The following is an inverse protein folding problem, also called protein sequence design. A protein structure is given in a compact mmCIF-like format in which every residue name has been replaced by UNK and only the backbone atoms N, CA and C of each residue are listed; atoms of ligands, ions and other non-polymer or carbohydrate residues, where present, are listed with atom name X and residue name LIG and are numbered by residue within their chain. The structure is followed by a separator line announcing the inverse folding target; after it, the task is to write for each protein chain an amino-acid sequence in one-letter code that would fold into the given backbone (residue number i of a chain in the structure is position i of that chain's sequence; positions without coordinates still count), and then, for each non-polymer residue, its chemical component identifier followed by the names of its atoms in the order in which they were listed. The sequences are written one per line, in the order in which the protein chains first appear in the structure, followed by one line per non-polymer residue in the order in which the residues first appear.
data_IF_059441016013
#
_entry.id   IF_059441016013
#
_cell.length_a   1.000
_cell.length_b   1.000
_cell.length_c   1.000
_cell.angle_alpha   90.00
_cell.angle_beta   90.00
_cell.angle_gamma   90.00
#
_symmetry.space_group_name_H-M   'P 1'
#
loop_
_entity.id
_entity.type
_entity.pdbx_description
1 polymer ?
#
# COMPACT_ATOMS: atom_id res chain seq x y z
N UNK A 1 -3.54 18.54 33.69
CA UNK A 1 -3.58 19.61 33.85
C UNK A 1 -4.95 19.96 33.27
N UNK A 2 -5.49 19.86 31.91
CA UNK A 2 -6.69 20.32 31.38
C UNK A 2 -8.43 19.33 32.19
N UNK A 3 -7.17 18.35 32.98
CA UNK A 3 -8.61 17.07 33.10
C UNK A 3 -9.62 17.97 34.12
N UNK A 4 -9.46 18.59 35.11
CA UNK A 4 -10.27 19.21 35.98
C UNK A 4 -10.84 19.86 35.38
N UNK A 5 -10.51 20.77 34.09
CA UNK A 5 -11.35 21.90 33.63
C UNK A 5 -12.29 21.10 32.94
N UNK A 6 -12.00 19.90 32.12
CA UNK A 6 -13.15 18.98 31.86
C UNK A 6 -14.20 18.00 32.45
N UNK A 7 -13.89 17.77 33.50
CA UNK A 7 -14.49 16.86 34.81
C UNK A 7 -13.98 15.11 34.47
N UNK A 8 -12.64 14.82 33.96
CA UNK A 8 -11.95 13.91 33.60
C UNK A 8 -11.25 12.93 35.03
N UNK A 9 -11.83 11.88 34.99
CA UNK A 9 -10.16 11.44 36.44
C UNK A 9 -9.33 11.52 35.81
N UNK A 10 -8.47 10.56 34.79
CA UNK A 10 -7.56 10.31 34.28
C UNK A 10 -7.45 10.67 32.69
N UNK A 11 -6.72 10.30 31.74
CA UNK A 11 -6.18 11.19 30.81
C UNK A 11 -6.97 9.86 29.34
N UNK A 12 -8.01 10.55 28.75
CA UNK A 12 -8.89 9.85 27.68
C UNK A 12 -7.81 9.28 26.75
N UNK A 13 -7.11 10.12 26.45
CA UNK A 13 -6.30 9.48 25.26
C UNK A 13 -4.72 9.07 24.96
N UNK A 14 -4.67 8.75 25.94
CA UNK A 14 -3.45 7.78 26.30
C UNK A 14 -2.83 7.03 25.11
N UNK A 15 -1.62 6.74 24.44
CA UNK A 15 -1.25 6.49 23.41
C UNK A 15 -0.89 4.70 23.77
N UNK A 16 -0.07 4.61 25.61
CA UNK A 16 0.02 3.30 26.10
C UNK A 16 -1.61 2.31 26.20
N UNK A 17 -1.47 1.30 25.36
CA UNK A 17 -2.57 0.70 25.18
C UNK A 17 -2.72 -0.04 26.76
N UNK A 18 -4.04 0.29 26.98
CA UNK A 18 -5.09 -0.19 28.35
C UNK A 18 -6.58 -1.00 27.92
N UNK A 19 -6.44 -2.04 28.27
CA UNK A 19 -7.65 -2.72 28.05
C UNK A 19 -9.12 -2.53 28.50
N UNK A 20 -9.20 -1.43 29.31
CA UNK A 20 -10.44 -0.79 30.07
C UNK A 20 -10.59 0.04 28.87
N UNK A 21 -9.51 0.31 28.15
CA UNK A 21 -10.00 1.83 26.99
C UNK A 21 -10.29 1.21 25.74
N UNK A 22 -10.68 -0.25 25.56
CA UNK A 22 -11.02 -0.93 24.78
C UNK A 22 -12.27 -0.99 23.55
N UNK A 23 -11.84 -0.31 22.65
CA UNK A 23 -13.48 0.56 21.90
C UNK A 23 -13.33 -0.83 20.39
N UNK A 24 -14.89 -1.37 20.56
CA UNK A 24 -15.14 -2.52 20.19
C UNK A 24 -15.90 -2.32 18.07
N UNK A 25 -15.75 -0.73 18.31
CA UNK A 25 -16.52 -0.12 16.93
C UNK A 25 -15.76 -0.34 15.95
N UNK A 26 -16.01 0.42 14.30
CA UNK A 26 -14.99 0.05 13.20
C UNK A 26 -14.68 -1.26 13.43
N UNK A 27 -15.44 -2.58 13.13
CA UNK A 27 -14.96 -3.87 12.98
C UNK A 27 -13.80 -4.39 15.05
N UNK A 28 -13.35 -3.69 14.95
CA UNK A 28 -12.71 -4.25 16.38
C UNK A 28 -13.13 -5.41 17.08
N UNK A 29 -14.16 -5.50 17.71
CA UNK A 29 -15.13 -6.38 18.45
C UNK A 29 -15.28 -7.23 17.24
N UNK A 30 -15.68 -7.49 16.40
CA UNK A 30 -15.84 -8.25 15.48
C UNK A 30 -14.78 -9.20 14.88
N UNK A 31 -13.76 -8.52 15.04
CA UNK A 31 -12.28 -9.17 14.93
C UNK A 31 -11.94 -9.86 15.90
N UNK A 32 -12.17 -9.52 17.34
CA UNK A 32 -11.65 -10.34 18.01
C UNK A 32 -12.01 -11.35 18.74
N UNK A 33 -13.83 -11.44 18.48
CA UNK A 33 -14.74 -12.39 18.39
C UNK A 33 -14.56 -13.64 17.54
N UNK A 34 -13.92 -12.83 16.42
CA UNK A 34 -13.10 -14.21 15.22
C UNK A 34 -12.07 -14.77 15.44
N UNK A 35 -11.18 -13.94 16.14
CA UNK A 35 -9.94 -14.03 16.61
C UNK A 35 -9.85 -14.87 18.22
N UNK A 36 -11.19 -14.75 19.37
CA UNK A 36 -11.00 -15.97 19.86
C UNK A 36 -11.56 -17.44 19.29
N UNK A 37 -13.01 -16.89 18.57
CA UNK A 37 -13.61 -18.05 17.63
C UNK A 37 -11.83 -19.11 17.39
N UNK A 38 -11.34 -18.55 15.98
CA UNK A 38 -10.00 -19.00 15.89
C UNK A 38 -9.08 -19.64 16.50
N UNK A 39 -8.60 -19.13 17.79
CA UNK A 39 -7.50 -19.52 18.58
C UNK A 39 -8.11 -20.35 19.26
N UNK A 40 -9.48 -20.93 19.68
CA UNK A 40 -10.22 -21.95 20.01
C UNK A 40 -10.59 -22.79 19.08
N UNK A 41 -10.30 -22.79 18.10
CA UNK A 41 -10.25 -23.95 16.91
C UNK A 41 -9.09 -24.63 17.15
N UNK A 42 -8.27 -24.16 17.16
CA UNK A 42 -7.06 -24.68 18.02
C UNK A 42 -5.82 -25.08 16.24
N UNK A 43 -6.25 -24.49 15.14
CA UNK A 43 -5.97 -24.78 13.51
C UNK A 43 -4.91 -23.58 13.06
N UNK A 44 -3.40 -24.02 13.04
CA UNK A 44 -2.52 -22.93 11.57
C UNK A 44 -2.43 -21.95 12.54
N UNK A 45 -1.93 -21.14 11.75
CA UNK A 45 -1.87 -19.98 11.68
C UNK A 45 -2.41 -18.97 11.27
N UNK A 46 -2.62 -17.63 12.27
CA UNK A 46 -3.73 -16.84 12.38
C UNK A 46 -2.77 -15.54 12.07
N UNK A 47 -3.03 -14.51 11.32
CA UNK A 47 -2.53 -13.45 10.87
C UNK A 47 -3.56 -11.99 11.22
N UNK A 48 -3.11 -11.15 11.74
CA UNK A 48 -3.77 -9.91 11.49
C UNK A 48 -3.13 -8.75 11.10
N UNK A 49 -3.42 -7.98 10.15
CA UNK A 49 -2.69 -7.37 9.75
C UNK A 49 -3.10 -5.31 9.72
N UNK A 50 -2.83 -4.77 9.88
CA UNK A 50 -3.14 -2.98 10.14
C UNK A 50 -2.05 -2.04 9.76
N UNK A 51 -2.32 -0.94 9.69
CA UNK A 51 -1.79 -0.10 9.33
C UNK A 51 -0.70 0.67 10.66
N UNK A 52 0.02 1.40 10.97
CA UNK A 52 0.81 1.50 12.18
C UNK A 52 -0.36 2.69 13.38
N UNK A 53 -0.50 1.96 13.92
CA UNK A 53 -1.30 2.92 14.92
C UNK A 53 -3.42 2.32 14.50
N UNK A 54 -3.40 1.39 14.07
CA UNK A 54 -4.52 1.08 13.71
C UNK A 54 -5.43 0.21 15.18
N UNK A 55 -4.55 0.04 16.44
CA UNK A 55 -4.83 -0.82 17.17
C UNK A 55 -4.64 -2.51 17.49
N UNK A 56 -3.44 -2.68 16.57
CA UNK A 56 -2.83 -4.47 16.62
C UNK A 56 -2.52 -4.86 18.02
N UNK A 57 -1.39 -3.70 18.81
CA UNK A 57 -1.29 -4.31 20.05
C UNK A 57 -2.22 -4.09 21.05
N UNK A 58 -3.34 -3.28 21.38
CA UNK A 58 -4.04 -3.19 22.00
C UNK A 58 -5.00 -4.48 21.78
N UNK A 59 -5.42 -4.76 20.44
CA UNK A 59 -6.03 -6.10 20.12
C UNK A 59 -5.43 -7.28 21.17
N UNK A 60 -4.16 -7.35 20.63
CA UNK A 60 -3.36 -8.28 21.28
C UNK A 60 -3.80 -8.88 22.88
N UNK A 61 -3.27 -7.10 23.83
CA UNK A 61 -3.29 -7.44 24.57
C UNK A 61 -5.09 -7.79 25.47
N UNK A 62 -6.03 -7.30 25.18
CA UNK A 62 -7.48 -7.41 24.91
C UNK A 62 -7.41 -9.31 24.78
N UNK A 63 -6.96 -9.89 23.55
CA UNK A 63 -7.00 -11.24 23.54
C UNK A 63 -6.35 -11.74 24.66
N UNK A 64 -4.99 -11.60 25.00
CA UNK A 64 -4.62 -12.27 26.40
C UNK A 64 -5.85 -11.94 27.83
N UNK A 65 -6.37 -11.14 27.81
CA UNK A 65 -7.54 -10.59 28.98
C UNK A 65 -8.23 -11.63 29.21
N UNK A 66 -9.08 -11.77 27.74
CA UNK A 66 -9.90 -12.71 27.82
C UNK A 66 -10.21 -14.07 27.21
N UNK A 67 -9.27 -14.63 26.75
CA UNK A 67 -8.86 -16.09 26.65
C UNK A 67 -9.50 -16.79 28.09
N UNK A 68 -10.06 -18.05 27.85
CA UNK A 68 -10.28 -18.76 28.42
C UNK A 68 -8.52 -19.37 29.11
N UNK A 69 -8.76 -19.29 30.93
CA UNK A 69 -7.50 -19.99 31.62
C UNK A 69 -6.86 -21.32 30.88
N UNK A 70 -7.12 -21.99 30.21
CA UNK A 70 -6.94 -23.42 29.28
C UNK A 70 -6.00 -22.90 28.37
N UNK A 71 -6.09 -21.56 27.75
CA UNK A 71 -5.30 -20.82 26.70
C UNK A 71 -4.08 -20.26 27.41
N UNK A 72 -2.88 -20.55 27.41
CA UNK A 72 -1.72 -20.46 27.93
C UNK A 72 -0.85 -19.93 26.54
N UNK A 73 -0.28 -18.17 27.22
CA UNK A 73 -0.23 -16.89 25.83
C UNK A 73 1.24 -16.71 26.37
N UNK A 74 1.97 -17.41 25.19
CA UNK A 74 3.23 -17.05 24.99
C UNK A 74 3.42 -15.28 24.25
N UNK A 75 4.59 -14.20 24.41
CA UNK A 75 4.23 -13.12 23.95
C UNK A 75 5.56 -12.85 23.75
N UNK A 76 6.36 -12.73 22.23
CA UNK A 76 7.79 -12.04 21.30
C UNK A 76 6.92 -10.85 20.72
N UNK A 77 7.74 -10.01 21.92
CA UNK A 77 7.30 -8.43 21.48
C UNK A 77 8.42 -7.64 20.41
N UNK A 78 9.51 -8.85 20.53
CA UNK A 78 11.18 -8.57 19.56
C UNK A 78 10.65 -9.15 18.40
N UNK A 79 10.34 -8.10 17.25
CA UNK A 79 10.59 -8.83 16.18
C UNK A 79 11.43 -9.31 15.31
N UNK A 80 13.23 -9.06 15.87
CA UNK A 80 14.47 -8.89 15.54
C UNK A 80 15.42 -9.75 16.04
N UNK A 81 14.43 -11.19 16.76
CA UNK A 81 14.78 -12.48 16.38
C UNK A 81 15.16 -13.18 15.83
N UNK A 82 16.89 -13.38 16.14
CA UNK A 82 17.65 -14.31 14.65
C UNK A 82 16.77 -15.91 14.62
N UNK A 83 17.14 -16.22 13.55
CA UNK A 83 16.36 -17.46 13.43
C UNK A 83 16.80 -18.71 13.97
N UNK A 84 17.91 -18.68 14.71
CA UNK A 84 18.74 -19.43 15.85
C UNK A 84 17.96 -19.28 17.16
N UNK A 85 17.62 -17.84 17.51
CA UNK A 85 17.06 -17.33 19.14
C UNK A 85 15.66 -18.12 19.37
N UNK A 86 14.91 -17.90 18.31
CA UNK A 86 13.53 -17.59 18.07
C UNK A 86 13.16 -18.65 19.37
N UNK A 87 13.80 -19.91 19.11
CA UNK A 87 13.47 -21.26 20.21
C UNK A 87 13.63 -21.01 21.54
N UNK A 88 14.58 -20.26 21.92
CA UNK A 88 15.47 -19.63 23.49
C UNK A 88 14.24 -18.39 23.66
N UNK A 89 13.95 -17.69 22.82
CA UNK A 89 13.03 -16.59 23.49
C UNK A 89 11.83 -17.71 23.65
N UNK A 90 11.17 -18.12 22.86
CA UNK A 90 9.75 -19.05 23.22
C UNK A 90 10.05 -19.71 24.57
N UNK A 91 11.41 -20.90 25.08
CA UNK A 91 11.69 -21.62 26.30
C UNK A 91 11.36 -20.57 27.48
N UNK A 92 12.29 -19.31 26.63
CA UNK A 92 12.27 -18.58 28.02
C UNK A 92 10.94 -17.60 28.54
N UNK A 93 10.07 -17.50 27.24
CA UNK A 93 8.79 -16.37 28.16
C UNK A 93 8.24 -17.85 28.64
N UNK A 94 8.06 -19.19 27.99
CA UNK A 94 7.71 -20.55 28.55
C UNK A 94 8.08 -20.59 30.34
N UNK A 95 8.86 -19.87 30.37
CA UNK A 95 9.78 -20.33 31.62
C UNK A 95 10.07 -21.54 31.96
N UNK A 96 10.91 -22.03 30.81
CA UNK A 96 11.53 -23.54 30.35
C UNK A 96 12.78 -23.89 31.53
N UNK A 97 13.05 -24.75 32.43
CA UNK A 97 14.27 -25.14 32.68
C UNK A 97 15.15 -25.59 31.84
N UNK A 98 16.51 -24.52 31.34
CA UNK A 98 17.12 -25.06 30.49
C UNK A 98 18.82 -25.23 30.83
N UNK A 99 19.36 -26.38 30.67
CA UNK A 99 20.78 -26.11 30.76
C UNK A 99 21.35 -25.27 30.35
N UNK A 100 22.72 -24.76 31.00
CA UNK A 100 23.64 -23.32 30.67
C UNK A 100 24.25 -23.53 29.26
N UNK A 101 24.56 -24.67 28.62
CA UNK A 101 24.61 -25.17 27.53
C UNK A 101 23.76 -25.82 26.83
N UNK A 102 22.63 -25.45 26.87
CA UNK A 102 21.38 -26.35 26.06
C UNK A 102 21.31 -26.06 24.33
N UNK A 103 21.73 -27.18 23.43
CA UNK A 103 21.88 -26.43 22.41
C UNK A 103 20.67 -26.59 22.06
N UNK A 104 20.54 -26.52 20.51
CA UNK A 104 18.86 -25.73 19.98
C UNK A 104 18.58 -27.38 19.86
N UNK A 105 19.09 -28.66 19.86
CA UNK A 105 18.17 -29.77 19.81
C UNK A 105 17.56 -30.04 21.58
N UNK A 106 18.17 -29.95 22.49
CA UNK A 106 17.88 -30.20 23.49
C UNK A 106 16.77 -29.13 23.79
N UNK A 107 16.77 -27.47 23.47
CA UNK A 107 15.99 -26.89 23.65
C UNK A 107 14.18 -27.01 22.91
N UNK A 108 14.84 -27.48 21.30
CA UNK A 108 13.47 -28.08 20.78
C UNK A 108 12.51 -29.58 21.82
N UNK A 109 13.70 -30.33 22.35
CA UNK A 109 12.91 -31.32 22.91
C UNK A 109 12.22 -31.29 24.30
N UNK A 110 13.06 -30.25 24.85
CA UNK A 110 11.93 -29.87 26.19
C UNK A 110 11.03 -29.06 25.90
N UNK A 111 10.77 -27.49 24.62
CA UNK A 111 9.69 -27.51 24.48
C UNK A 111 8.75 -28.55 24.11
N UNK A 112 9.14 -29.23 22.85
CA UNK A 112 8.03 -30.31 22.43
C UNK A 112 7.49 -30.99 23.62
N UNK A 113 8.48 -31.94 24.47
CA UNK A 113 7.64 -32.16 25.77
C UNK A 113 6.79 -31.20 26.63
N UNK A 114 7.22 -30.19 26.73
CA UNK A 114 6.63 -28.96 27.73
C UNK A 114 4.84 -29.22 26.94
N UNK A 115 5.22 -28.89 25.40
CA UNK A 115 3.67 -28.65 24.99
C UNK A 115 2.83 -30.23 25.03
N UNK A 116 3.54 -31.23 24.92
CA UNK A 116 2.94 -32.77 25.12
C UNK A 116 2.07 -32.37 26.39
N UNK A 117 2.85 -31.84 27.74
CA UNK A 117 2.43 -31.68 29.17
C UNK A 117 1.54 -30.95 29.18
N UNK A 118 1.48 -29.79 28.40
CA UNK A 118 0.25 -29.19 28.15
C UNK A 118 -0.83 -29.51 27.52
N UNK A 119 -0.62 -30.64 26.65
CA UNK A 119 -1.93 -30.52 25.83
C UNK A 119 -2.68 -32.03 26.56
N UNK A 120 -1.84 -33.08 27.25
CA UNK A 120 -2.23 -33.67 28.44
C UNK A 120 -3.07 -33.33 29.17
N UNK A 121 -3.34 -32.47 29.66
CA UNK A 121 -3.55 -31.23 30.78
C UNK A 121 -5.19 -30.48 30.28
N UNK A 122 -5.15 -30.55 28.94
CA UNK A 122 -6.03 -29.79 27.97
C UNK A 122 -6.23 -28.38 27.71
N UNK A 123 -4.74 -28.40 27.91
CA UNK A 123 -4.35 -26.76 27.49
C UNK A 123 -3.49 -26.87 26.57
N UNK A 124 -4.13 -25.55 25.85
CA UNK A 124 -3.28 -24.75 24.42
C UNK A 124 -2.10 -23.68 24.51
N UNK A 125 -1.45 -23.85 24.03
CA UNK A 125 -0.93 -23.23 24.11
C UNK A 125 -0.47 -22.04 22.88
N UNK A 126 -0.33 -20.78 22.96
CA UNK A 126 -0.79 -20.10 21.68
C UNK A 126 0.42 -19.01 21.86
N UNK A 127 1.25 -18.83 20.65
CA UNK A 127 2.60 -17.87 20.51
C UNK A 127 1.71 -16.80 19.66
N UNK A 128 1.76 -15.35 20.39
CA UNK A 128 1.53 -14.25 19.74
C UNK A 128 2.97 -13.47 19.63
N UNK A 129 3.11 -13.29 18.44
CA UNK A 129 3.79 -12.37 17.48
C UNK A 129 3.79 -11.18 17.23
N UNK A 130 4.05 -10.31 18.01
CA UNK A 130 4.34 -8.81 17.74
C UNK A 130 5.19 -8.26 16.52
N UNK A 131 4.62 -6.85 15.45
CA UNK A 131 5.37 -6.68 14.73
C UNK A 131 6.12 -7.42 13.55
N UNK A 132 5.32 -8.78 13.15
CA UNK A 132 5.81 -9.91 12.42
C UNK A 132 6.59 -9.52 11.09
N UNK A 133 6.12 -8.43 10.40
CA UNK A 133 6.97 -7.50 9.02
C UNK A 133 8.50 -7.64 9.56
N UNK A 134 8.98 -7.22 11.03
CA UNK A 134 10.26 -7.05 11.08
C UNK A 134 11.08 -8.03 11.34
N UNK A 135 10.50 -9.22 11.37
CA UNK A 135 11.34 -10.61 11.55
C UNK A 135 11.87 -11.16 10.16
N UNK A 136 13.27 -11.10 10.25
CA UNK A 136 14.14 -11.77 8.90
C UNK A 136 13.08 -13.12 8.49
N UNK A 137 13.09 -13.43 7.37
CA UNK A 137 12.31 -14.29 6.67
C UNK A 137 13.08 -15.84 6.69
N UNK A 138 14.05 -15.95 7.33
CA UNK A 138 14.79 -17.12 7.93
C UNK A 138 14.07 -17.44 9.02
N UNK A 139 13.49 -16.18 10.33
CA UNK A 139 12.70 -16.37 11.19
C UNK A 139 11.21 -17.21 11.14
N UNK A 140 10.88 -16.37 10.48
CA UNK A 140 9.27 -16.33 9.90
C UNK A 140 9.04 -17.79 9.32
N UNK A 141 10.20 -18.69 8.98
CA UNK A 141 10.84 -20.09 8.18
C UNK A 141 10.78 -20.96 9.95
N UNK A 142 11.86 -20.47 10.95
CA UNK A 142 11.59 -21.03 11.63
C UNK A 142 10.33 -21.23 12.70
N UNK A 143 9.57 -19.86 12.77
CA UNK A 143 8.08 -19.84 12.98
C UNK A 143 6.94 -21.08 12.44
N UNK A 144 7.33 -21.28 10.61
CA UNK A 144 6.93 -22.30 10.38
C UNK A 144 7.22 -23.85 10.27
N UNK A 145 8.23 -24.11 11.05
CA UNK A 145 9.01 -25.24 11.31
C UNK A 145 7.91 -25.22 12.90
N UNK A 146 7.89 -24.52 13.80
CA UNK A 146 7.33 -24.41 14.83
C UNK A 146 6.24 -24.78 14.87
N UNK A 147 4.85 -24.77 14.20
CA UNK A 147 3.96 -25.31 13.68
C UNK A 147 3.31 -26.63 13.18
N UNK A 148 4.44 -27.04 13.04
CA UNK A 148 4.38 -28.73 12.67
C UNK A 148 4.69 -29.61 13.45
N UNK A 149 4.84 -29.34 15.24
CA UNK A 149 4.46 -29.47 16.47
C UNK A 149 2.96 -30.40 16.86
N UNK A 150 2.93 -31.09 16.39
CA UNK A 150 1.31 -31.81 16.55
C UNK A 150 1.34 -32.88 17.27
N UNK A 151 0.26 -33.86 17.85
CA UNK A 151 -0.04 -35.05 18.20
C UNK A 151 -0.72 -35.81 16.58
N UNK A 152 -1.25 -37.20 16.73
CA UNK A 152 -1.72 -37.43 15.82
C UNK A 152 -2.91 -37.04 15.01
N UNK A 153 -3.83 -36.05 16.22
CA UNK A 153 -4.95 -35.14 16.08
C UNK A 153 -5.12 -33.79 16.20
N UNK A 154 -4.01 -33.32 16.60
CA UNK A 154 -3.88 -31.72 17.33
C UNK A 154 -2.82 -31.35 17.13
N UNK A 155 -3.30 -29.85 16.83
CA UNK A 155 -1.73 -28.99 16.96
C UNK A 155 -1.37 -28.60 18.47
N UNK A 156 0.02 -28.85 19.04
CA UNK A 156 0.36 -28.61 20.21
C UNK A 156 0.71 -27.09 20.15
N UNK A 157 1.11 -26.19 19.22
CA UNK A 157 1.35 -25.32 18.74
C UNK A 157 0.85 -24.55 17.84
N UNK A 158 -0.13 -22.90 18.64
CA UNK A 158 -0.87 -22.05 17.40
C UNK A 158 -0.29 -21.27 17.50
N UNK A 159 -0.17 -20.34 16.59
CA UNK A 159 0.74 -18.55 16.20
C UNK A 159 -0.44 -17.49 15.60
N UNK A 160 -0.35 -16.49 16.50
CA UNK A 160 -0.43 -15.58 15.75
C UNK A 160 0.20 -14.51 15.90
N UNK A 161 0.36 -14.13 14.16
CA UNK A 161 1.08 -13.07 13.61
C UNK A 161 0.18 -11.63 13.42
N UNK A 162 0.62 -10.42 13.89
CA UNK A 162 0.24 -9.15 14.55
C UNK A 162 1.75 -8.30 13.63
N UNK A 163 1.23 -7.80 12.29
CA UNK A 163 1.86 -7.05 11.67
C UNK A 163 1.42 -5.93 10.79
N UNK A 164 2.15 -5.36 9.98
CA UNK A 164 2.14 -4.29 9.20
C UNK A 164 1.52 -4.72 7.47
N UNK A 165 0.94 -4.04 6.98
CA UNK A 165 0.66 -4.73 5.46
C UNK A 165 1.38 -5.08 4.96
N UNK A 166 3.33 -4.63 4.79
CA UNK A 166 4.58 -5.08 4.80
C UNK A 166 4.94 -6.64 5.34
N UNK A 167 3.88 -7.22 6.38
CA UNK A 167 3.87 -8.72 6.60
C UNK A 167 3.45 -9.43 5.11
N UNK A 168 2.34 -9.04 4.57
CA UNK A 168 1.66 -9.48 3.15
C UNK A 168 2.50 -9.44 2.27
N UNK A 169 3.59 -8.68 2.46
CA UNK A 169 4.53 -8.51 0.58
C UNK A 169 5.34 -9.47 1.23
N UNK A 170 6.19 -9.36 2.45
CA UNK A 170 6.91 -10.45 2.76
C UNK A 170 6.31 -11.78 2.59
N UNK A 171 5.02 -12.34 3.17
CA UNK A 171 4.21 -13.57 2.81
C UNK A 171 4.33 -13.80 1.08
N UNK A 172 4.12 -13.03 0.50
CA UNK A 172 3.96 -13.44 -0.87
C UNK A 172 5.32 -13.49 -1.47
N UNK A 173 6.61 -13.42 -1.00
CA UNK A 173 7.74 -13.82 -1.21
C UNK A 173 7.72 -15.70 -1.57
N UNK A 174 8.39 -16.12 -2.55
CA UNK A 174 8.77 -17.41 -3.08
C UNK A 174 9.71 -18.11 -1.64
N UNK A 175 10.35 -18.11 -1.31
CA UNK A 175 11.04 -18.22 -0.05
C UNK A 175 10.04 -18.84 1.11
N UNK A 176 9.29 -18.12 1.60
CA UNK A 176 8.44 -18.30 2.45
C UNK A 176 7.06 -18.83 2.10
N UNK A 177 6.47 -18.96 0.72
CA UNK A 177 5.17 -19.85 0.55
C UNK A 177 5.03 -20.34 1.69
N UNK A 178 5.25 -21.25 1.97
CA UNK A 178 5.00 -22.72 2.89
C UNK A 178 4.30 -22.20 4.42
N UNK A 179 4.77 -20.85 4.40
CA UNK A 179 4.27 -20.51 5.54
C UNK A 179 2.88 -19.45 5.09
N UNK A 180 2.40 -18.93 3.92
CA UNK A 180 1.62 -18.79 4.09
C UNK A 180 0.55 -19.69 3.42
N UNK A 181 0.68 -20.69 3.28
CA UNK A 181 -0.50 -22.03 2.82
C UNK A 181 -1.02 -22.64 4.24
N UNK A 182 -0.28 -22.25 5.49
CA UNK A 182 -0.50 -22.82 6.46
C UNK A 182 -1.54 -21.66 7.44
N UNK A 183 -1.29 -20.42 6.46
CA UNK A 183 -2.33 -19.06 7.48
C UNK A 183 -3.65 -19.79 7.29
N UNK A 184 -4.66 -19.88 8.38
CA UNK A 184 -5.89 -20.34 8.14
C UNK A 184 -7.00 -19.41 8.20
N UNK A 185 -6.37 -18.24 9.00
CA UNK A 185 -7.29 -17.15 9.62
C UNK A 185 -6.44 -15.99 8.70
N UNK A 186 -6.79 -15.13 8.04
CA UNK A 186 -6.24 -13.26 7.93
C UNK A 186 -7.35 -12.43 8.10
N UNK A 187 -6.80 -11.38 9.37
CA UNK A 187 -7.93 -10.31 9.46
C UNK A 187 -7.40 -9.22 9.45
N UNK A 188 -7.75 -8.08 8.90
CA UNK A 188 -7.38 -7.08 8.57
C UNK A 188 -8.30 -6.28 9.39
N UNK A 189 -7.53 -5.10 10.02
CA UNK A 189 -7.67 -3.91 11.36
C UNK A 189 -7.38 -2.71 10.35
N UNK A 190 -8.54 -2.31 9.27
CA UNK A 190 -8.40 -1.41 9.32
C UNK A 190 -8.94 0.07 9.38
N UNK A 191 -8.66 1.37 8.92
CA UNK A 191 -8.95 2.97 9.71
C UNK A 191 -10.22 2.81 9.92
N UNK A 192 -10.65 3.55 11.29
CA UNK A 192 -12.11 4.37 11.44
C UNK A 192 -12.34 5.14 10.51
N UNK A 193 -13.51 5.08 10.14
CA UNK A 193 -14.30 6.20 9.54
C UNK A 193 -14.74 7.41 10.57
N UNK A 194 -15.54 8.43 10.18
CA UNK A 194 -15.96 9.45 10.73
C UNK A 194 -16.86 9.40 11.88
N UNK A 195 -17.51 8.13 11.31
CA UNK A 195 -18.42 8.14 12.45
C UNK A 195 -18.04 7.00 13.80
N UNK A 196 -17.33 5.81 13.35
CA UNK A 196 -16.52 5.53 14.70
C UNK A 196 -15.92 6.51 15.15
N UNK A 197 -14.69 7.18 14.78
CA UNK A 197 -13.87 7.93 15.34
C UNK A 197 -14.84 8.98 16.17
N UNK A 198 -16.04 9.68 16.12
CA UNK A 198 -16.83 10.26 16.70
C UNK A 198 -17.51 9.39 17.81
N UNK A 199 -17.86 8.05 18.07
CA UNK A 199 -18.30 6.93 18.91
C UNK A 199 -16.50 6.79 19.56
N UNK A 200 -15.58 6.35 19.16
CA UNK A 200 -14.56 6.42 19.92
C UNK A 200 -14.06 7.37 20.40
N UNK A 201 -14.02 8.82 19.90
CA UNK A 201 -14.13 9.71 20.85
C UNK A 201 -14.33 9.77 22.13
N UNK A 202 -16.33 9.81 21.99
CA UNK A 202 -16.86 9.98 23.30
C UNK A 202 -16.64 8.78 24.20
N UNK A 203 -16.30 7.67 23.49
CA UNK A 203 -16.14 6.17 24.44
C UNK A 203 -15.23 6.63 25.15
N UNK A 204 -14.09 6.73 24.72
CA UNK A 204 -12.68 7.41 25.43
C UNK A 204 -12.72 8.14 26.46
N UNK A 205 -13.71 9.11 26.86
CA UNK A 205 -13.97 10.34 27.27
C UNK A 205 -14.68 9.84 28.15
N UNK A 206 -15.79 8.62 28.44
CA UNK A 206 -16.53 8.07 29.15
C UNK A 206 -15.81 7.18 30.06
N UNK A 207 -15.11 6.40 29.38
CA UNK A 207 -14.33 5.57 30.27
C UNK A 207 -12.89 6.21 30.73
N UNK A 208 -12.93 7.41 30.76
CA UNK A 208 -12.36 8.96 31.35
C UNK A 208 -12.86 9.25 32.63
N UNK A 209 -14.03 9.04 33.03
CA UNK A 209 -14.94 9.59 34.02
C UNK A 209 -15.94 10.63 33.47
N UNK A 210 -16.08 10.65 32.52
CA UNK A 210 -16.64 12.13 31.87
C UNK A 210 -18.45 11.91 31.38
N UNK A 211 -19.13 12.58 31.91
CA UNK A 211 -20.28 12.14 31.72
C UNK A 211 -21.20 13.36 31.48
N UNK A 212 -20.74 14.45 30.46
CA UNK A 212 -21.19 15.76 30.05
C UNK A 212 -21.33 15.39 28.35
N UNK A 213 -21.94 16.57 27.73
CA UNK A 213 -22.51 16.65 26.31
C UNK A 213 -20.88 16.54 25.70
N UNK A 214 -20.94 16.32 24.14
CA UNK A 214 -20.16 15.69 23.70
C UNK A 214 -18.96 17.55 23.51
N UNK A 215 -17.67 16.77 23.85
CA UNK A 215 -16.65 18.07 24.01
C UNK A 215 -16.31 18.30 22.36
N UNK A 216 -16.29 17.26 21.29
CA UNK A 216 -16.08 17.46 20.09
C UNK A 216 -17.27 17.89 19.35
N UNK A 217 -17.35 19.29 18.33
CA UNK A 217 -18.20 19.65 17.68
C UNK A 217 -18.13 18.76 16.46
N UNK A 218 -19.36 18.48 15.26
CA UNK A 218 -19.25 17.47 14.54
C UNK A 218 -18.38 17.74 13.33
N UNK A 219 -18.08 19.16 13.18
CA UNK A 219 -16.95 19.47 12.28
C UNK A 219 -15.42 19.45 12.58
N UNK A 220 -15.30 19.72 14.33
CA UNK A 220 -14.18 19.19 15.02
C UNK A 220 -13.82 17.61 14.44
N UNK A 221 -14.68 16.50 14.94
CA UNK A 221 -14.76 15.62 14.51
C UNK A 221 -14.44 15.10 12.83
N UNK A 222 -15.01 16.22 11.78
CA UNK A 222 -14.70 15.61 10.73
C UNK A 222 -13.27 15.99 10.37
N UNK A 223 -12.64 16.89 11.11
CA UNK A 223 -11.04 17.12 10.78
C UNK A 223 -10.05 16.21 11.32
N UNK A 224 -10.43 16.14 12.51
CA UNK A 224 -9.65 14.85 13.47
C UNK A 224 -9.65 13.51 12.14
N UNK A 225 -10.70 13.48 11.64
CA UNK A 225 -11.07 12.02 10.51
C UNK A 225 -10.43 12.55 9.48
N UNK A 226 -10.00 13.44 8.97
CA UNK A 226 -9.22 13.78 7.60
C UNK A 226 -8.07 13.88 7.93
N UNK A 227 -7.48 14.22 9.13
CA UNK A 227 -5.84 14.67 9.53
C UNK A 227 -5.65 13.00 10.12
N UNK A 228 -6.31 12.58 10.74
CA UNK A 228 -6.09 11.07 11.38
C UNK A 228 -6.11 10.13 10.25
N UNK A 229 -6.40 10.11 9.19
CA UNK A 229 -6.81 9.06 8.51
C UNK A 229 -7.09 8.01 9.03
N UNK A 230 -8.02 7.88 10.10
CA UNK A 230 -8.56 6.89 10.76
C UNK A 230 -7.79 6.14 11.40
N UNK A 231 -6.69 6.70 12.01
CA UNK A 231 -5.56 5.72 12.74
C UNK A 231 -5.91 5.81 14.27
N UNK A 232 -6.25 5.53 14.97
CA UNK A 232 -6.44 5.63 16.42
C UNK A 232 -5.08 6.34 17.17
N UNK A 233 -4.21 5.83 17.04
CA UNK A 233 -2.71 6.57 17.19
C UNK A 233 -2.69 7.83 17.11
N UNK A 234 -3.11 8.44 16.19
CA UNK A 234 -2.95 9.99 15.33
C UNK A 234 -4.40 10.61 16.31
N UNK A 235 -5.19 9.66 15.85
CA UNK A 235 -6.96 10.29 16.60
C UNK A 235 -6.63 10.74 17.79
N UNK A 236 -6.12 9.56 18.99
CA UNK A 236 -5.40 10.06 20.07
C UNK A 236 -4.65 11.24 20.50
N UNK A 237 -3.47 11.28 19.61
CA UNK A 237 -2.81 12.17 19.43
C UNK A 237 -3.27 13.60 19.24
N UNK A 238 -3.94 13.64 18.22
CA UNK A 238 -5.00 15.32 17.71
C UNK A 238 -6.62 15.32 18.87
N UNK A 239 -7.16 14.32 19.51
CA UNK A 239 -7.59 14.63 20.63
C UNK A 239 -7.02 15.21 21.69
N UNK A 240 -6.09 14.63 22.03
CA UNK A 240 -5.40 15.26 23.25
C UNK A 240 -4.85 16.19 23.04
N UNK A 241 -4.02 16.77 22.10
CA UNK A 241 -3.73 18.06 22.14
C UNK A 241 -4.79 18.80 21.77
N UNK A 242 -6.31 18.65 21.44
CA UNK A 242 -7.15 19.55 20.70
C UNK A 242 -7.97 20.61 21.87
N UNK A 243 -7.94 19.23 23.17
CA UNK A 243 -8.03 19.62 24.61
C UNK A 243 -7.80 20.21 25.32
N UNK A 244 -6.38 20.12 24.98
CA UNK A 244 -5.25 21.05 25.32
C UNK A 244 -5.40 22.32 25.13
N UNK A 245 -5.53 22.47 23.66
CA UNK A 245 -5.78 24.22 23.06
C UNK A 245 -7.40 24.40 23.49
N UNK A 246 -8.29 24.21 23.76
CA UNK A 246 -9.31 24.35 24.31
C UNK A 246 -9.45 24.66 25.67
N UNK A 247 -8.28 23.96 26.35
CA UNK A 247 -8.51 24.57 28.05
C UNK A 247 -7.54 25.91 27.56
N UNK A 248 -6.73 26.03 26.61
CA UNK A 248 -5.73 27.35 26.66
C UNK A 248 -6.91 28.31 26.70
N UNK A 249 -7.45 28.19 25.62
CA UNK A 249 -8.91 29.01 25.38
C UNK A 249 -9.62 29.49 26.26
N UNK A 250 -10.06 28.51 27.21
CA UNK A 250 -10.41 28.45 28.23
C UNK A 250 -12.21 28.35 28.19
N UNK A 251 -12.38 27.44 26.93
CA UNK A 251 -13.65 26.96 26.78
C UNK A 251 -13.64 25.44 27.18
N UNK A 252 -15.51 24.87 26.95
CA UNK A 252 -15.69 23.58 27.12
C UNK A 252 -15.67 22.89 25.52
N UNK A 253 -15.48 23.16 24.85
CA UNK A 253 -16.40 22.43 23.60
C UNK A 253 -14.75 22.98 22.70
N UNK A 254 -14.68 21.82 21.86
CA UNK A 254 -13.55 20.99 21.19
C UNK A 254 -14.22 21.54 19.68
N UNK A 255 -13.72 22.59 19.03
CA UNK A 255 -13.86 23.48 17.45
C UNK A 255 -12.85 22.96 16.52
N UNK A 256 -13.03 23.18 15.42
CA UNK A 256 -12.06 22.97 14.45
C UNK A 256 -10.65 23.96 14.07
N UNK A 257 -10.95 25.32 15.26
CA UNK A 257 -9.41 25.91 15.19
C UNK A 257 -8.66 24.98 16.28
N UNK A 258 -9.21 24.60 17.68
CA UNK A 258 -8.50 24.17 18.90
C UNK A 258 -8.24 22.49 17.48
N UNK A 259 -8.58 21.82 16.46
CA UNK A 259 -8.43 21.03 15.77
C UNK A 259 -6.68 20.92 15.00
N UNK A 260 -7.07 22.35 14.44
CA UNK A 260 -6.26 23.02 13.67
C UNK A 260 -4.42 23.65 14.42
N UNK A 261 -4.93 23.89 15.57
CA UNK A 261 -3.50 24.06 16.86
C UNK A 261 -3.05 22.85 17.01
N UNK A 262 -3.85 21.69 17.07
CA UNK A 262 -3.25 20.42 17.10
C UNK A 262 -2.53 19.61 15.73
N UNK A 263 -2.63 20.29 15.16
CA UNK A 263 -2.45 19.64 13.70
C UNK A 263 -1.04 20.24 13.31
N UNK A 264 -1.24 21.38 13.92
CA UNK A 264 -0.02 22.10 13.89
C UNK A 264 1.18 22.05 14.42
N UNK A 265 0.69 21.69 15.42
CA UNK A 265 1.91 21.15 16.29
C UNK A 265 2.29 19.36 16.90
N UNK A 266 1.72 18.69 15.77
CA UNK A 266 2.25 17.10 15.37
C UNK A 266 3.00 17.22 14.19
N UNK A 267 3.82 16.24 14.30
CA UNK A 267 4.72 15.82 13.25
C UNK A 267 4.09 15.39 11.80
N UNK A 268 3.09 14.48 11.72
CA UNK A 268 2.24 14.60 10.74
C UNK A 268 1.45 15.53 9.79
N UNK A 269 0.96 16.48 10.94
CA UNK A 269 0.44 18.02 10.16
C UNK A 269 1.59 18.43 9.04
N UNK A 270 2.91 18.35 9.50
CA UNK A 270 4.09 19.21 8.96
C UNK A 270 4.08 18.51 7.24
N UNK A 271 3.84 17.06 7.08
CA UNK A 271 3.95 16.17 6.08
C UNK A 271 2.22 16.42 5.15
N UNK A 272 1.53 16.66 5.69
CA UNK A 272 0.08 17.23 5.17
C UNK A 272 0.62 18.23 4.51
N UNK A 273 0.57 18.95 4.78
CA UNK A 273 0.74 20.64 4.73
C UNK A 273 2.27 20.68 3.48
N UNK A 274 3.13 20.11 3.27
CA UNK A 274 3.96 20.22 2.57
C UNK A 274 3.76 19.22 0.99
N UNK A 275 2.49 18.31 1.65
CA UNK A 275 1.94 17.64 0.30
C UNK A 275 0.91 18.60 -0.31
N UNK A 276 0.01 19.31 0.35
CA UNK A 276 -0.77 20.37 -0.16
C UNK A 276 -0.62 21.75 -0.27
N UNK A 277 1.20 21.87 -0.28
CA UNK A 277 1.39 22.99 -0.82
C UNK A 277 2.17 22.73 -2.19
N UNK A 278 2.68 21.59 -2.55
CA UNK A 278 2.74 20.95 -3.80
C UNK A 278 1.83 20.46 -4.66
N UNK A 279 0.41 20.35 -4.40
CA UNK A 279 -0.35 20.26 -4.83
C UNK A 279 -1.07 22.33 -5.14
N UNK A 280 -1.17 22.67 -4.51
CA UNK A 280 -1.28 24.05 -4.42
C UNK A 280 -0.43 24.78 -5.64
N UNK A 281 0.86 24.26 -5.74
CA UNK A 281 1.99 24.67 -6.41
C UNK A 281 2.17 23.86 -7.84
N UNK A 282 1.24 23.05 -7.90
CA UNK A 282 0.89 22.57 -9.61
C UNK A 282 -0.56 23.31 -9.99
N UNK A 283 -1.21 23.21 -9.20
CA UNK A 283 -2.34 24.18 -9.57
C UNK A 283 -2.02 25.47 -9.64
N UNK A 284 -1.71 26.52 -9.17
CA UNK A 284 -1.19 27.61 -9.77
C UNK A 284 -0.12 27.40 -10.47
N UNK A 285 0.87 26.50 -11.04
CA UNK A 285 1.21 26.48 -12.40
C UNK A 285 0.33 26.04 -13.75
N UNK A 286 -0.62 24.97 -13.23
CA UNK A 286 -1.48 25.30 -13.98
C UNK A 286 -2.13 25.83 -14.74
N UNK A 287 -2.79 26.85 -13.32
CA UNK A 287 -3.64 28.17 -14.33
C UNK A 287 -2.20 28.98 -14.54
N UNK A 288 -1.37 29.13 -14.36
CA UNK A 288 -0.57 30.11 -14.94
C UNK A 288 -0.21 29.62 -16.49
N UNK A 289 -0.21 28.10 -17.27
CA UNK A 289 -0.18 27.88 -18.33
C UNK A 289 -1.15 28.17 -19.00
N UNK A 290 -1.95 27.73 -18.91
CA UNK A 290 -3.50 27.77 -19.24
C UNK A 290 -3.62 29.86 -19.20
N UNK A 291 -3.64 30.14 -18.74
CA UNK A 291 -3.64 31.74 -18.61
C UNK A 291 -2.38 32.18 -20.31
N UNK A 292 -1.17 31.34 -20.33
CA UNK A 292 0.00 31.77 -21.46
C UNK A 292 -0.87 31.02 -22.50
N UNK A 293 -1.40 30.53 -22.72
CA UNK A 293 -1.98 29.83 -23.74
C UNK A 293 -2.91 30.35 -24.23
N UNK A 294 -4.24 31.35 -23.30
CA UNK A 294 -4.87 32.24 -23.89
C UNK A 294 -4.54 33.66 -24.36
N UNK A 295 -3.42 33.91 -23.35
CA UNK A 295 -2.75 35.11 -24.00
C UNK A 295 -1.97 34.78 -25.37
N UNK A 296 -1.31 34.16 -25.83
CA UNK A 296 -0.70 33.60 -26.87
C UNK A 296 -1.39 33.16 -27.94
N UNK A 297 -2.84 32.60 -27.70
CA UNK A 297 -4.05 32.28 -28.92
C UNK A 297 -4.54 33.68 -29.13
N UNK A 298 -4.79 34.38 -28.12
CA UNK A 298 -5.44 36.27 -28.42
C UNK A 298 -4.29 36.63 -28.95
N UNK A 299 -3.08 36.90 -28.69
CA UNK A 299 -1.79 37.54 -29.91
C UNK A 299 -1.51 37.04 -30.95
N UNK A 300 -1.88 35.63 -31.40
CA UNK A 300 -1.87 35.21 -32.33
C UNK A 300 -3.28 35.07 -33.16
N UNK A 301 -4.49 35.47 -32.69
CA UNK A 301 -5.24 35.48 -33.27
C UNK A 301 -5.26 37.13 -33.70
N UNK A 302 -5.13 38.09 -32.84
CA UNK A 302 -4.74 39.52 -33.05
C UNK A 302 -4.18 39.58 -33.94
N UNK A 303 -2.56 38.98 -34.37
CA UNK A 303 -1.68 39.54 -35.14
C UNK A 303 -1.99 38.53 -36.87
N UNK A 304 -3.05 38.20 -37.15
CA UNK A 304 -3.19 37.58 -38.37
C UNK A 304 -3.45 39.33 -39.62
N UNK A 305 -3.08 39.44 -40.26
CA UNK A 305 -2.57 40.30 -41.31
C UNK A 305 -4.29 40.14 -42.19
N UNK A 306 -4.87 41.19 -42.42
CA UNK A 306 -5.88 41.61 -42.83
C UNK A 306 -5.71 40.77 -44.46
N UNK A 307 -6.69 40.12 -45.43
CA UNK A 307 -6.13 40.16 -46.49
C UNK A 307 -6.25 41.10 -47.45
N UNK A 308 -4.92 42.00 -47.64
CA UNK A 308 -4.85 42.49 -48.95
C UNK A 308 -6.04 42.49 -50.30
N UNK A 309 -6.55 43.20 -50.45
CA UNK A 309 -7.38 43.33 -51.41
C UNK A 309 -6.38 43.58 -52.93
N UNK A 310 -5.88 42.28 -53.98
CA UNK A 310 -5.57 42.69 -55.04
C UNK A 310 -6.20 43.32 -55.98
N UNK A 311 -5.54 44.18 -56.85
CA UNK A 311 -6.69 44.76 -58.08
C UNK A 311 -7.02 43.88 -59.04
N UNK A 312 -7.79 43.89 -59.66
CA UNK A 312 -8.55 43.24 -60.87
C UNK A 312 -8.20 43.41 -61.86
N UNK A 313 -7.47 42.66 -63.10
CA UNK A 313 -7.03 42.55 -64.11
C UNK A 313 -7.57 41.86 -64.51
N UNK A 314 -8.74 41.98 -65.67
CA UNK A 314 -9.34 40.91 -66.61
C UNK A 314 -8.15 40.87 -68.19
N UNK A 315 -8.36 39.79 -68.36
CA UNK A 315 -8.48 38.76 -69.72
C UNK A 315 -8.53 37.52 -69.83
N UNK A 316 -9.57 36.84 -70.51
CA UNK A 316 -10.19 36.36 -71.05
C UNK A 316 -9.84 34.55 -71.55
N UNK A 317 -10.75 34.27 -71.93
CA UNK A 317 -10.99 33.05 -72.82
C UNK A 317 -9.94 32.01 -72.52
N UNK A 318 -11.05 30.39 -72.19
CA UNK A 318 -11.36 29.62 -72.83
C UNK A 318 -11.77 28.26 -72.37
N UNK A 319 -12.89 28.20 -72.19
CA UNK A 319 -13.46 26.64 -71.56
C UNK A 319 -13.20 25.39 -72.77
N UNK A 320 -13.64 24.05 -72.36
CA UNK A 320 -14.31 23.45 -71.85
C UNK A 320 -14.03 22.30 -70.96
N UNK A 321 -14.96 21.95 -70.09
CA UNK A 321 -15.20 20.54 -69.69
C UNK A 321 -15.18 19.32 -68.97
N UNK A 322 -15.89 19.24 -67.58
CA UNK A 322 -16.21 18.33 -67.61
C UNK A 322 -15.69 16.95 -66.44
N UNK A 323 -16.08 17.45 -65.00
CA UNK A 323 -17.12 16.17 -64.62
C UNK A 323 -17.41 16.89 -62.63
N UNK A 324 -18.02 16.49 -62.80
CA UNK A 324 -18.88 16.49 -61.10
C UNK A 324 -18.45 15.13 -60.35
N UNK A 325 -18.08 15.55 -59.25
CA UNK A 325 -18.00 14.73 -58.00
C UNK A 325 -18.41 15.50 -57.12
N UNK A 326 -19.50 14.72 -56.17
CA UNK A 326 -19.72 16.08 -54.75
C UNK A 326 -19.39 15.51 -53.62
N UNK A 327 -19.26 16.48 -53.18
CA UNK A 327 -18.65 16.53 -51.07
C UNK A 327 -18.69 15.65 -50.51
N UNK A 328 -17.72 14.66 -50.11
CA UNK A 328 -17.58 13.97 -49.05
C UNK A 328 -16.93 14.66 -47.65
N UNK A 329 -18.12 14.69 -46.67
CA UNK A 329 -17.73 15.36 -45.22
C UNK A 329 -16.44 14.79 -44.43
N UNK A 330 -15.60 15.40 -43.98
CA UNK A 330 -14.52 14.84 -43.38
C UNK A 330 -15.34 13.80 -41.72
N UNK A 331 -15.36 12.60 -41.91
CA UNK A 331 -15.91 12.50 -40.74
C UNK A 331 -14.76 11.68 -39.95
N UNK A 332 -14.43 12.16 -38.43
CA UNK A 332 -13.68 11.46 -37.65
C UNK A 332 -12.55 10.44 -37.48
N UNK A 333 -11.39 10.72 -38.13
CA UNK A 333 -10.20 9.94 -37.97
C UNK A 333 -8.89 10.39 -36.70
N UNK A 334 -9.59 9.43 -35.47
CA UNK A 334 -8.74 9.14 -34.59
C UNK A 334 -8.45 8.02 -33.58
N UNK A 335 -9.11 7.27 -34.67
CA UNK A 335 -9.19 5.61 -33.83
C UNK A 335 -8.31 4.86 -34.76
N UNK A 336 -8.31 5.17 -35.93
CA UNK A 336 -7.76 4.40 -36.83
C UNK A 336 -5.85 4.63 -36.71
N UNK A 337 -5.43 5.63 -36.14
CA UNK A 337 -3.65 6.19 -36.36
C UNK A 337 -3.28 5.16 -34.94
N UNK A 338 -3.87 5.04 -33.96
CA UNK A 338 -3.29 4.11 -32.42
C UNK A 338 -3.31 2.77 -32.80
N UNK A 339 -4.26 2.15 -33.33
CA UNK A 339 -4.17 0.94 -33.71
C UNK A 339 -2.79 0.85 -34.39
N UNK A 340 -2.80 1.61 -35.62
CA UNK A 340 -1.26 1.40 -36.23
C UNK A 340 0.02 1.23 -36.15
N UNK A 341 0.02 2.38 -34.70
CA UNK A 341 1.21 2.71 -33.95
C UNK A 341 1.44 1.30 -33.43
N UNK A 342 0.35 0.76 -32.53
CA UNK A 342 0.77 -0.80 -31.72
C UNK A 342 1.06 -1.60 -32.67
N UNK A 343 0.68 -2.43 -34.11
CA UNK A 343 0.78 -3.08 -34.67
C UNK A 343 2.09 -3.61 -35.27
N UNK A 344 2.53 -1.45 -35.95
CA UNK A 344 3.82 -1.57 -36.52
C UNK A 344 5.01 -1.69 -35.35
N UNK A 345 5.12 -1.40 -33.95
CA UNK A 345 5.78 -1.45 -32.95
C UNK A 345 5.89 -2.87 -32.50
N UNK A 346 4.72 -3.61 -32.82
CA UNK A 346 4.99 -5.03 -32.80
C UNK A 346 5.86 -6.04 -33.83
N UNK A 347 5.61 -5.93 -34.53
CA UNK A 347 6.18 -6.14 -36.12
C UNK A 347 7.64 -5.64 -36.28
N UNK A 348 8.09 -4.19 -35.82
CA UNK A 348 9.49 -3.72 -35.90
C UNK A 348 9.86 -4.97 -34.12
N UNK A 349 9.24 -4.79 -32.78
CA UNK A 349 10.10 -5.70 -32.44
C UNK A 349 10.30 -6.98 -32.64
N UNK A 350 9.65 -7.39 -32.99
CA UNK A 350 9.56 -9.19 -33.51
C UNK A 350 10.81 -9.24 -34.45
N UNK A 351 11.16 -8.25 -35.53
CA UNK A 351 12.23 -8.07 -36.13
C UNK A 351 13.76 -8.30 -35.56
N UNK A 352 13.67 -7.06 -34.40
CA UNK A 352 15.30 -6.67 -33.53
C UNK A 352 15.13 -8.37 -32.69
N UNK A 353 14.28 -8.99 -31.93
CA UNK A 353 14.11 -9.25 -31.25
C UNK A 353 15.34 -11.27 -31.82
N UNK A 354 15.21 -10.86 -32.99
CA UNK A 354 15.87 -11.94 -33.98
C UNK A 354 17.34 -11.61 -34.52
N UNK A 355 17.32 -10.38 -34.25
CA UNK A 355 18.17 -9.86 -35.05
C UNK A 355 19.68 -9.60 -33.57
N UNK A 356 19.10 -9.25 -32.39
CA UNK A 356 19.62 -8.67 -31.69
C UNK A 356 20.16 -9.92 -30.75
N UNK A 357 21.42 -9.68 -30.08
CA UNK A 357 22.00 -11.06 -29.45
C UNK A 357 21.59 -11.18 -27.82
N UNK A 358 21.60 -12.10 -27.73
CA UNK A 358 20.43 -12.63 -26.25
C UNK A 358 21.21 -11.59 -24.88
N UNK A 359 22.32 -11.39 -25.02
CA UNK A 359 23.36 -10.50 -24.26
C UNK A 359 22.96 -8.84 -23.97
N UNK A 360 22.37 -8.37 -25.73
CA UNK A 360 21.59 -7.11 -25.10
C UNK A 360 20.34 -6.91 -24.39
N UNK A 361 20.69 -5.63 -23.76
CA UNK A 361 20.11 -5.59 -22.27
C UNK A 361 19.54 -3.88 -22.49
N UNK A 362 18.15 -4.04 -22.27
CA UNK A 362 16.84 -3.13 -22.62
C UNK A 362 15.89 -2.54 -20.99
N UNK A 363 15.54 -1.73 -21.12
CA UNK A 363 14.58 -1.06 -20.19
C UNK A 363 12.63 -1.48 -20.62
N UNK A 364 12.78 -2.54 -19.60
CA UNK A 364 11.13 -2.56 -19.62
C UNK A 364 10.71 -1.25 -18.55
N UNK A 365 9.95 -0.55 -19.56
CA UNK A 365 8.63 0.72 -18.59
C UNK A 365 7.90 0.19 -18.00
N UNK A 366 6.55 -0.40 -18.85
CA UNK A 366 5.83 -0.74 -18.13
C UNK A 366 4.87 -2.06 -18.51
N UNK A 367 3.65 -3.14 -18.49
CA UNK A 367 3.16 -3.74 -18.45
C UNK A 367 1.72 -3.91 -18.49
N UNK A 368 0.99 -3.98 -19.13
CA UNK A 368 -0.41 -3.64 -19.04
C UNK A 368 -1.47 -4.81 -20.07
N UNK A 369 -2.51 -4.82 -19.76
CA UNK A 369 -3.61 -5.36 -20.58
C UNK A 369 -3.67 -4.47 -21.71
N UNK A 370 -4.35 -5.13 -23.38
CA UNK A 370 -3.75 -4.50 -24.46
C UNK A 370 -5.21 -3.80 -25.05
N UNK A 371 -5.26 -2.82 -23.89
CA UNK A 371 -6.86 -1.67 -23.98
C UNK A 371 -6.90 -0.84 -24.08
N UNK A 372 -7.63 0.33 -24.89
CA UNK A 372 -7.53 1.33 -24.83
C UNK A 372 -6.27 2.89 -24.11
N UNK A 373 -6.41 2.41 -22.65
CA UNK A 373 -5.89 2.91 -21.31
C UNK A 373 -4.12 2.80 -22.21
N UNK A 374 -3.57 1.30 -22.84
CA UNK A 374 -2.01 0.86 -22.93
C UNK A 374 -1.87 1.94 -24.44
N UNK A 375 -3.18 1.96 -25.48
CA UNK A 375 -2.97 2.47 -26.12
C UNK A 375 -2.67 4.28 -26.12
N UNK A 376 -3.37 4.85 -25.45
CA UNK A 376 -2.69 6.54 -25.22
C UNK A 376 -1.47 6.60 -24.42
N UNK A 377 -1.30 5.62 -23.16
CA UNK A 377 0.37 5.88 -22.97
C UNK A 377 0.69 5.74 -23.95
N UNK A 378 1.44 4.61 -24.90
CA UNK A 378 1.88 4.71 -26.34
C UNK A 378 2.12 5.66 -26.74
N UNK A 379 0.85 6.68 -27.41
CA UNK A 379 1.16 7.45 -28.10
C UNK A 379 1.68 9.04 -27.45
N UNK A 380 1.61 8.71 -25.85
CA UNK A 380 1.95 9.83 -25.31
C UNK A 380 3.92 9.57 -24.76
N UNK A 381 3.94 7.94 -24.79
CA UNK A 381 5.58 8.16 -24.95
C UNK A 381 6.08 8.19 -26.09
N UNK A 382 5.29 7.86 -27.19
CA UNK A 382 5.68 8.78 -28.84
C UNK A 382 6.33 10.15 -28.34
N UNK A 383 5.83 11.04 -28.02
CA UNK A 383 5.65 12.07 -27.96
C UNK A 383 7.08 13.05 -27.06
N UNK A 384 7.22 11.82 -25.84
CA UNK A 384 8.52 12.25 -24.72
C UNK A 384 9.71 11.70 -25.08
N UNK A 385 9.27 10.00 -26.09
CA UNK A 385 11.08 9.44 -26.02
C UNK A 385 11.24 8.76 -27.37
N UNK A 386 12.59 8.83 -28.22
CA UNK A 386 11.79 8.41 -29.87
C UNK A 386 11.73 7.25 -30.06
N UNK A 387 10.54 7.77 -30.76
CA UNK A 387 9.82 6.21 -31.07
C UNK A 387 10.49 4.96 -31.69
N UNK A 388 11.76 5.27 -32.58
CA UNK A 388 12.07 4.42 -32.82
C UNK A 388 13.13 3.19 -31.97
N UNK A 389 13.09 3.99 -30.56
CA UNK A 389 13.90 3.18 -29.55
C UNK A 389 12.90 2.18 -28.62
N UNK A 390 11.25 2.45 -29.31
CA UNK A 390 10.05 2.34 -28.16
C UNK A 390 9.94 0.36 -28.89
N UNK A 391 10.49 -0.23 -28.27
CA UNK A 391 9.60 -2.29 -28.32
C UNK A 391 8.71 -2.22 -28.06
N UNK A 392 7.88 -3.34 -28.12
CA UNK A 392 6.55 -4.32 -27.64
C UNK A 392 6.46 -5.21 -28.05
N UNK A 393 6.05 -6.11 -26.69
CA UNK A 393 5.74 -7.20 -26.76
C UNK A 393 4.22 -8.16 -26.43
N UNK A 394 3.95 -9.47 -26.82
CA UNK A 394 2.98 -9.67 -26.33
C UNK A 394 3.23 -10.63 -25.08
N UNK A 395 2.87 -10.42 -23.53
CA UNK A 395 3.06 -11.13 -23.01
C UNK A 395 1.37 -12.50 -22.41
N UNK A 396 2.29 -12.79 -21.28
CA UNK A 396 1.16 -13.52 -20.14
C UNK A 396 1.37 -13.80 -18.90
N UNK A 397 -0.01 -12.61 -17.85
CA UNK A 397 0.67 -13.07 -16.62
C UNK A 397 -0.63 -14.05 -16.34
N UNK A 398 -0.31 -15.31 -15.93
CA UNK A 398 -1.08 -16.43 -15.50
C UNK A 398 -1.68 -16.72 -16.87
N UNK A 399 -3.23 -16.34 -16.94
CA UNK A 399 -4.41 -16.73 -18.06
C UNK A 399 -4.45 -15.62 -19.03
N UNK A 400 -3.84 -14.03 -18.31
CA UNK A 400 -4.23 -12.95 -18.76
C UNK A 400 -3.31 -12.69 -19.77
N UNK A 401 -3.89 -12.05 -20.88
CA UNK A 401 -2.81 -11.55 -21.93
C UNK A 401 -2.44 -10.08 -21.51
N UNK A 402 -1.12 -10.28 -21.83
CA UNK A 402 -0.77 -8.61 -21.59
C UNK A 402 0.80 -7.92 -22.79
N UNK A 403 0.70 -6.72 -22.74
CA UNK A 403 1.63 -6.08 -23.88
C UNK A 403 2.88 -5.36 -22.50
N UNK A 404 3.89 -5.81 -23.20
CA UNK A 404 5.08 -5.25 -22.55
C UNK A 404 5.74 -4.46 -23.02
N UNK A 405 6.08 -3.44 -22.57
CA UNK A 405 6.70 -1.80 -23.90
C UNK A 405 8.10 -1.69 -22.76
N UNK A 406 8.87 -1.81 -24.08
CA UNK A 406 10.57 -1.44 -23.79
C UNK A 406 11.13 -0.39 -24.37
N UNK A 407 12.13 0.00 -23.92
CA UNK A 407 13.28 1.26 -24.11
C UNK A 407 14.30 1.14 -24.45
N UNK A 408 15.16 1.08 -25.68
CA UNK A 408 16.61 1.10 -25.58
C UNK A 408 16.90 -0.34 -26.08
N UNK A 409 17.88 0.06 -26.81
CA UNK A 409 19.15 -1.65 -26.76
C UNK A 409 20.27 -1.10 -26.53
N UNK A 410 21.33 -2.02 -25.44
CA UNK A 410 22.11 -1.46 -24.79
C UNK A 410 22.95 -2.94 -25.06
N UNK A 411 24.79 -2.49 -25.27
CA UNK A 411 25.60 -3.41 -25.56
C UNK A 411 25.59 -3.82 -23.35
N UNK A 412 25.79 -3.01 -22.72
CA UNK A 412 26.26 -3.43 -21.36
C UNK A 412 24.78 -3.38 -20.21
N UNK A 413 25.08 -3.85 -19.44
CA UNK A 413 23.84 -3.54 -18.11
C UNK A 413 24.31 -1.91 -17.74
N UNK A 414 25.49 -1.51 -17.13
CA UNK A 414 25.80 0.22 -16.94
C UNK A 414 25.50 0.96 -17.86
N UNK A 415 25.31 0.97 -18.97
CA UNK A 415 24.71 2.02 -20.46
C UNK A 415 23.26 2.04 -19.69
N UNK A 416 22.50 0.70 -19.94
CA UNK A 416 21.59 0.65 -19.79
C UNK A 416 21.03 1.61 -18.57
N UNK A 417 21.68 1.39 -17.12
CA UNK A 417 21.98 1.98 -16.48
C UNK A 417 21.58 3.58 -16.34
N UNK A 418 22.63 3.91 -16.95
CA UNK A 418 22.80 5.47 -17.28
C UNK A 418 21.86 6.08 -17.82
N UNK A 419 21.17 4.98 -18.95
CA UNK A 419 19.77 5.81 -19.45
C UNK A 419 18.62 5.61 -18.83
N UNK A 420 18.65 4.67 -18.45
CA UNK A 420 17.55 4.54 -17.08
C UNK A 420 17.50 5.79 -16.13
N UNK A 421 18.69 6.53 -15.90
CA UNK A 421 18.54 7.46 -14.91
C UNK A 421 18.02 8.96 -15.74
N UNK A 422 18.81 8.90 -17.20
CA UNK A 422 17.74 9.92 -17.67
C UNK A 422 16.61 9.91 -18.27
N UNK A 423 15.55 8.81 -18.04
CA UNK A 423 14.50 8.67 -18.13
C UNK A 423 13.54 10.00 -17.46
N UNK A 424 12.36 10.54 -18.33
CA UNK A 424 11.33 11.28 -17.57
C UNK A 424 11.16 10.89 -16.23
N UNK A 425 10.78 11.86 -15.38
CA UNK A 425 9.98 11.58 -13.98
C UNK A 425 9.01 10.85 -14.03
N UNK A 426 8.36 11.19 -14.83
CA UNK A 426 6.94 10.39 -14.68
C UNK A 426 7.16 8.92 -14.99
N UNK A 427 8.35 8.18 -15.82
CA UNK A 427 8.71 6.63 -16.25
C UNK A 427 9.46 6.52 -15.34
N UNK A 428 10.00 6.91 -14.51
CA UNK A 428 10.69 6.26 -13.32
C UNK A 428 9.93 6.15 -12.41
N UNK A 429 8.89 6.67 -12.58
CA UNK A 429 7.80 6.39 -10.99
C UNK A 429 6.68 5.04 -11.02
N UNK A 430 7.22 4.12 -12.54
CA UNK A 430 6.84 3.07 -12.98
C UNK A 430 7.50 2.05 -12.74
N UNK A 431 8.51 2.36 -11.79
CA UNK A 431 9.80 1.70 -11.78
C UNK A 431 10.00 0.68 -12.55
N UNK A 432 10.73 1.42 -13.55
CA UNK A 432 11.47 0.58 -14.73
C UNK A 432 12.68 -0.22 -14.35
N UNK A 433 12.67 -1.56 -14.84
CA UNK A 433 13.58 -2.67 -15.43
C UNK A 433 14.03 -3.15 -15.94
N UNK A 434 15.22 -3.34 -15.94
CA UNK A 434 16.49 -4.15 -16.70
C UNK A 434 16.19 -5.51 -16.97
N UNK A 435 16.03 -5.71 -18.32
CA UNK A 435 15.99 -6.97 -18.85
C UNK A 435 17.02 -7.33 -20.27
N UNK A 436 17.26 -9.18 -20.50
CA UNK A 436 17.62 -8.89 -21.03
C UNK A 436 16.94 -9.96 -22.72
N UNK A 437 17.55 -9.91 -23.65
CA UNK A 437 16.92 -10.45 -24.58
C UNK A 437 16.71 -11.72 -24.75
N UNK A 438 17.88 -12.55 -24.28
CA UNK A 438 17.77 -13.91 -23.53
C UNK A 438 16.55 -14.07 -22.87
N UNK A 439 16.27 -13.15 -21.79
CA UNK A 439 15.32 -13.41 -21.10
C UNK A 439 13.81 -13.35 -21.32
N UNK A 440 14.07 -12.55 -22.35
CA UNK A 440 12.40 -12.07 -22.99
C UNK A 440 12.07 -13.68 -24.23
N UNK A 441 12.81 -13.37 -24.89
CA UNK A 441 12.67 -15.07 -26.12
C UNK A 441 12.28 -16.35 -25.20
N UNK A 442 12.90 -16.60 -23.92
CA UNK A 442 12.82 -17.70 -23.00
C UNK A 442 11.25 -17.40 -22.73
N UNK A 443 10.56 -16.09 -22.34
CA UNK A 443 9.43 -16.04 -21.91
C UNK A 443 8.56 -15.79 -23.70
N UNK A 444 8.45 -15.45 -24.37
CA UNK A 444 7.90 -15.27 -25.64
C UNK A 444 7.87 -17.06 -26.43
N UNK A 445 8.95 -18.34 -25.90
CA UNK A 445 8.81 -19.20 -26.36
C UNK A 445 7.83 -20.00 -25.53
N UNK A 446 7.74 -20.18 -24.42
CA UNK A 446 6.65 -20.33 -23.36
C UNK A 446 5.38 -20.15 -23.61
N UNK A 447 4.96 -19.25 -24.08
CA UNK A 447 3.48 -18.86 -24.82
C UNK A 447 3.65 -19.05 -26.03
N UNK A 448 4.06 -19.46 -26.48
CA UNK A 448 4.02 -19.97 -28.21
C UNK A 448 3.55 -21.88 -28.06
N UNK A 449 3.80 -22.02 -26.81
CA UNK A 449 3.71 -23.71 -26.72
C UNK A 449 2.67 -24.33 -25.99
N UNK A 450 1.92 -23.49 -25.17
CA UNK A 450 0.56 -22.97 -24.54
C UNK A 450 -0.86 -23.03 -25.73
#
# INVERSE_FOLDING_TARGET
MYYAHFGLKEPPYKITPNTEFFFSGGNRGAVLDALVYAINSGEGIIKVVGEVGSGKTMLCRMLQTILPAKVETVYLANPSVAPEDVLYAIAFELQLKLPKSADRLQVMHVLQKYLVDRHAEGKQVVIFVEEAQGMPLATLEEIRLLSNLETKHDKLLQIVLFGQPELDVNLNLNEIRQLRERITHSFHLGPLDEKAIGEYLIFRLRSAGYFGPNLFSKSAIAKISKSAQGLVRRVNILADKSLLAAFADNVYQVTPKHVRAAIGDSEFGAEQHKRQAKQNLYLIAALILVVGLLIGFFAHYWSRPSPLQEPVSASVKAEPETKLVDPVQPEMATTSAVDDILENRLNVTQNWLKQAPETTVTIQLMSGSADEQLKEHLASLATQLELDNIYVFRTKAGNRPLVTVLYGSYTSRDEALQAMQKLPKELKNNRPQLRTIGGILKETKTISMS
#
